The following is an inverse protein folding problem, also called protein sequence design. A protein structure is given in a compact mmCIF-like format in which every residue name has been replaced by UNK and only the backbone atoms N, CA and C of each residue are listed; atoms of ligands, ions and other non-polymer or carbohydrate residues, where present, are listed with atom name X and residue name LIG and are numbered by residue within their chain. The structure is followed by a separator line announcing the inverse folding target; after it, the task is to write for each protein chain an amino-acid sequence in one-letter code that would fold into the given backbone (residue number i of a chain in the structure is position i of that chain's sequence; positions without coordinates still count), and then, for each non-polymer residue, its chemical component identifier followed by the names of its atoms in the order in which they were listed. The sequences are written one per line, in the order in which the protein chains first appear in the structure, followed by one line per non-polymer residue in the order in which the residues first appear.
data_IF_665149437515
#
_entry.id   IF_665149437515
#
_cell.length_a   1.000
_cell.length_b   1.000
_cell.length_c   1.000
_cell.angle_alpha   90.00
_cell.angle_beta   90.00
_cell.angle_gamma   90.00
#
_symmetry.space_group_name_H-M   'P 1'
#
loop_
_entity.id
_entity.type
_entity.pdbx_description
1 polymer ?
#
# COMPACT_ATOMS: atom_id res chain seq x y z
N UNK A 1 -2.52 29.17 1.49
CA UNK A 1 -2.30 28.76 2.92
C UNK A 1 -0.53 29.57 3.64
N UNK A 2 -0.79 29.97 4.39
CA UNK A 2 0.45 30.34 5.41
C UNK A 2 1.51 29.29 5.97
N UNK A 3 2.49 29.44 5.51
CA UNK A 3 3.62 28.60 6.17
C UNK A 3 3.65 28.70 7.33
N UNK A 4 3.21 28.01 8.81
CA UNK A 4 2.97 27.54 10.06
C UNK A 4 4.17 26.82 10.12
N UNK A 5 5.66 27.53 11.15
CA UNK A 5 6.78 27.19 11.27
C UNK A 5 6.85 26.88 12.86
N UNK A 6 6.71 25.74 13.13
CA UNK A 6 6.51 25.05 14.45
C UNK A 6 8.01 25.22 15.33
N UNK A 7 8.58 25.69 16.58
CA UNK A 7 9.69 25.87 17.27
C UNK A 7 9.73 24.66 18.47
N UNK A 8 9.86 23.21 17.75
CA UNK A 8 9.75 22.05 18.91
C UNK A 8 10.67 22.12 19.94
N UNK A 9 11.33 21.59 20.86
CA UNK A 9 11.90 21.36 21.62
C UNK A 9 12.44 19.95 21.49
N UNK A 10 13.39 19.78 21.81
CA UNK A 10 14.02 18.42 21.70
C UNK A 10 13.61 17.31 21.89
N UNK A 11 13.05 17.80 23.34
CA UNK A 11 11.93 16.58 24.15
C UNK A 11 11.27 16.48 23.80
N UNK A 12 10.38 16.83 22.99
CA UNK A 12 9.07 16.63 21.58
C UNK A 12 9.37 15.94 20.97
N UNK A 13 10.93 15.18 20.67
CA UNK A 13 11.06 14.63 19.59
C UNK A 13 11.38 13.27 20.21
N UNK A 14 10.21 12.40 19.51
CA UNK A 14 10.76 10.75 20.24
C UNK A 14 11.05 9.80 18.81
N UNK A 15 11.61 9.30 18.83
CA UNK A 15 11.69 7.91 18.07
C UNK A 15 11.23 6.44 18.36
N UNK A 16 10.31 6.05 17.52
CA UNK A 16 9.59 4.64 17.42
C UNK A 16 10.27 4.10 16.74
N UNK A 17 10.78 3.50 17.19
CA UNK A 17 11.61 1.90 16.75
C UNK A 17 10.48 0.74 16.44
N UNK A 18 10.63 0.27 15.33
CA UNK A 18 9.24 -1.48 14.94
C UNK A 18 10.73 -2.52 14.85
N UNK A 19 9.93 -3.35 14.95
CA UNK A 19 10.46 -4.66 14.53
C UNK A 19 11.05 -4.70 13.11
N UNK A 20 12.27 -5.04 13.18
CA UNK A 20 12.64 -5.13 11.68
C UNK A 20 11.74 -6.03 10.68
N UNK A 21 11.47 -5.42 9.63
CA UNK A 21 10.50 -6.11 8.36
C UNK A 21 9.04 -5.68 8.78
N UNK A 22 8.73 -4.84 9.61
CA UNK A 22 7.35 -4.24 10.10
C UNK A 22 6.98 -3.90 8.61
N UNK A 23 6.10 -3.86 7.74
CA UNK A 23 5.46 -3.06 6.84
C UNK A 23 3.89 -2.59 7.19
N UNK A 24 4.24 -1.41 6.57
CA UNK A 24 2.89 -0.47 6.55
C UNK A 24 2.37 -0.61 4.82
N UNK A 25 0.93 -0.94 4.99
CA UNK A 25 -0.02 -1.12 4.11
C UNK A 25 -0.69 0.14 3.80
N UNK A 26 -1.15 0.99 2.94
CA UNK A 26 -2.17 1.68 2.72
C UNK A 26 -2.60 1.37 1.20
N UNK A 27 -4.43 1.96 1.52
CA UNK A 27 -4.89 1.61 0.54
C UNK A 27 -5.69 2.67 0.24
N UNK A 28 -5.71 3.61 -0.50
CA UNK A 28 -6.57 4.70 -0.74
C UNK A 28 -7.66 5.14 -2.05
N UNK A 29 -8.56 5.80 -1.95
CA UNK A 29 -9.70 5.77 -3.34
C UNK A 29 -9.96 6.94 -3.24
N UNK A 30 -11.04 6.81 -4.15
CA UNK A 30 -12.73 7.35 -4.53
C UNK A 30 -13.69 6.71 -4.38
N UNK A 31 -14.47 6.64 -3.69
CA UNK A 31 -15.57 5.49 -3.37
C UNK A 31 -16.88 6.15 -4.77
N UNK A 32 -18.07 5.06 -4.32
CA UNK A 32 -19.21 5.67 -5.54
C UNK A 32 -19.91 6.99 -5.08
N UNK A 33 -19.44 7.30 -4.03
CA UNK A 33 -19.92 8.91 -3.38
C UNK A 33 -19.51 9.96 -3.37
N UNK A 34 -18.21 9.86 -4.27
CA UNK A 34 -17.30 10.89 -4.51
C UNK A 34 -16.40 11.19 -3.67
N UNK A 35 -16.50 10.66 -2.62
CA UNK A 35 -15.84 10.87 -1.41
C UNK A 35 -14.43 10.15 -1.07
N UNK A 36 -13.01 10.77 -0.79
CA UNK A 36 -12.29 9.80 -0.57
C UNK A 36 -12.21 8.47 0.76
N UNK A 37 -11.78 7.30 0.52
CA UNK A 37 -11.27 6.42 1.31
C UNK A 37 -9.81 6.40 1.03
N UNK A 38 -9.94 5.57 2.81
CA UNK A 38 -8.31 5.44 3.03
C UNK A 38 -8.18 4.73 4.17
N UNK A 39 -7.38 3.42 3.70
CA UNK A 39 -7.13 2.66 5.53
C UNK A 39 -5.61 2.20 5.34
N UNK A 40 -5.25 2.35 6.70
CA UNK A 40 -3.69 1.85 6.72
C UNK A 40 -3.85 0.54 7.76
N UNK A 41 -2.65 -0.79 7.14
CA UNK A 41 -2.98 -1.68 8.08
C UNK A 41 -1.15 -1.80 8.48
N UNK A 42 -0.80 -2.18 9.16
CA UNK A 42 0.25 -2.06 10.13
C UNK A 42 0.70 -3.49 10.36
N UNK A 43 1.37 -4.54 10.19
CA UNK A 43 1.42 -5.74 10.38
C UNK A 43 2.92 -6.03 10.65
N UNK A 44 3.55 -6.45 11.57
CA UNK A 44 4.84 -6.93 12.18
C UNK A 44 5.63 -7.52 11.14
N UNK A 45 5.48 -8.27 10.70
CA UNK A 45 6.72 -8.63 9.25
C UNK A 45 6.19 -8.92 7.77
N UNK A 46 7.13 -8.82 6.68
CA UNK A 46 6.30 -9.02 5.32
C UNK A 46 5.38 -9.97 5.42
N UNK A 47 5.65 -11.36 5.54
CA UNK A 47 5.48 -12.10 5.47
C UNK A 47 3.42 -12.06 6.14
N UNK A 48 3.57 -11.32 6.96
CA UNK A 48 2.06 -11.34 7.73
C UNK A 48 1.51 -9.93 6.62
N UNK A 49 2.27 -9.41 6.19
CA UNK A 49 1.80 -8.57 5.34
C UNK A 49 0.86 -9.32 3.48
N UNK A 50 1.85 -10.25 3.48
CA UNK A 50 1.63 -10.47 2.01
C UNK A 50 0.29 -11.87 2.49
N UNK A 51 0.68 -12.20 3.33
CA UNK A 51 -1.39 -12.88 3.66
C UNK A 51 -2.43 -12.27 4.06
N UNK A 52 -2.34 -11.02 4.75
CA UNK A 52 -3.25 -10.16 5.10
C UNK A 52 -3.68 -9.57 4.53
N UNK A 53 -2.93 -8.88 3.11
CA UNK A 53 -3.15 -7.43 2.34
C UNK A 53 -4.09 -8.28 1.66
N UNK A 54 -4.26 -9.10 0.65
CA UNK A 54 -5.29 -9.42 0.09
C UNK A 54 -6.59 -9.15 0.27
N UNK A 55 -7.09 -9.82 1.02
CA UNK A 55 -8.20 -10.21 1.62
C UNK A 55 -8.66 -8.25 2.40
N UNK A 56 -7.38 -7.81 3.18
CA UNK A 56 -7.94 -6.21 4.01
C UNK A 56 -8.34 -5.31 3.13
N UNK A 57 -7.14 -5.32 1.63
CA UNK A 57 -7.26 -4.68 0.30
C UNK A 57 -8.68 -4.61 -0.13
N UNK A 58 -9.18 -5.53 -0.48
CA UNK A 58 -10.36 -5.79 -1.17
C UNK A 58 -11.67 -5.45 -0.27
N UNK A 59 -11.72 -5.97 0.84
CA UNK A 59 -12.40 -5.28 2.15
C UNK A 59 -12.75 -3.95 2.42
N UNK A 60 -11.47 -2.97 2.26
CA UNK A 60 -11.45 -2.00 2.20
C UNK A 60 -12.11 -0.86 0.85
N UNK A 61 -11.88 -1.64 -0.44
CA UNK A 61 -12.23 -0.84 -1.48
C UNK A 61 -13.47 -1.25 -1.81
N UNK A 62 -13.90 -2.22 -1.29
CA UNK A 62 -15.50 -3.06 -1.86
C UNK A 62 -16.40 -2.79 -0.75
N UNK A 63 -16.22 -2.32 0.39
CA UNK A 63 -17.10 -1.52 1.14
C UNK A 63 -17.29 0.03 0.44
N UNK A 64 -16.47 0.88 -0.24
CA UNK A 64 -16.87 1.89 -0.62
C UNK A 64 -16.99 1.91 -2.16
N UNK A 65 -16.82 0.23 -3.31
CA UNK A 65 -17.44 0.56 -4.25
C UNK A 65 -18.08 -0.45 -4.90
N UNK A 66 -19.33 -0.36 -5.25
CA UNK A 66 -20.45 -1.37 -4.91
C UNK A 66 -20.02 -2.15 -6.23
N UNK A 67 -19.92 -1.53 -7.39
CA UNK A 67 -19.25 -2.90 -8.54
C UNK A 67 -18.07 -3.38 -8.31
N UNK A 68 -18.01 -4.21 -7.43
CA UNK A 68 -16.64 -4.63 -7.42
C UNK A 68 -16.21 -5.49 -8.45
N UNK A 69 -16.80 -5.91 -9.28
CA UNK A 69 -16.52 -7.28 -10.27
C UNK A 69 -16.28 -6.03 -11.61
N UNK A 70 -16.69 -4.92 -11.95
CA UNK A 70 -16.38 -4.26 -12.76
C UNK A 70 -15.32 -4.02 -12.36
N UNK A 71 -14.89 -3.06 -11.60
CA UNK A 71 -13.86 -2.85 -10.86
C UNK A 71 -12.77 -3.41 -10.67
N UNK A 72 -12.59 -4.45 -10.35
CA UNK A 72 -11.74 -5.75 -10.41
C UNK A 72 -11.19 -6.32 -11.99
N UNK A 73 -12.18 -6.21 -12.74
CA UNK A 73 -12.06 -6.61 -13.80
C UNK A 73 -10.57 -5.44 -14.87
N UNK A 74 -11.55 -4.36 -14.64
CA UNK A 74 -10.93 -2.86 -15.15
C UNK A 74 -9.63 -3.03 -14.45
N UNK A 75 -9.05 -3.23 -13.18
CA UNK A 75 -7.71 -3.27 -12.62
C UNK A 75 -6.69 -4.61 -13.59
N UNK A 76 -7.47 -5.62 -13.61
CA UNK A 76 -7.04 -6.68 -14.50
C UNK A 76 -6.56 -6.65 -16.04
N UNK A 77 -7.39 -5.55 -16.56
CA UNK A 77 -7.15 -4.83 -17.78
C UNK A 77 -5.83 -4.23 -18.04
N UNK A 78 -6.05 -2.95 -17.03
CA UNK A 78 -5.15 -2.40 -16.81
C UNK A 78 -3.36 -2.84 -16.54
N UNK A 79 -3.51 -4.04 -15.69
CA UNK A 79 -2.39 -4.69 -15.69
C UNK A 79 -1.97 -5.42 -16.54
N UNK A 80 -3.14 -5.85 -17.79
CA UNK A 80 -2.42 -6.47 -18.77
C UNK A 80 -1.82 -5.67 -20.07
N UNK A 81 -2.16 -4.36 -19.91
CA UNK A 81 -2.37 -3.67 -20.78
C UNK A 81 -1.01 -2.78 -20.36
N UNK A 82 -0.96 -2.55 -19.44
CA UNK A 82 0.48 -1.41 -18.90
C UNK A 82 1.59 -2.45 -18.18
N UNK A 83 1.45 -3.61 -17.61
CA UNK A 83 2.36 -4.18 -16.48
C UNK A 83 2.22 -5.81 -16.99
N UNK A 84 2.59 -6.57 -18.20
CA UNK A 84 2.50 -7.89 -18.73
C UNK A 84 3.70 -8.00 -17.60
N UNK A 85 5.07 -7.44 -18.21
CA UNK A 85 6.38 -8.08 -18.11
C UNK A 85 6.52 -7.49 -16.98
N UNK A 86 6.92 -6.46 -16.55
CA UNK A 86 6.88 -5.61 -14.89
C UNK A 86 6.11 -5.95 -13.62
N UNK A 87 5.13 -7.00 -13.78
CA UNK A 87 3.87 -7.27 -12.96
C UNK A 87 3.19 -8.45 -13.06
N UNK A 88 2.57 -8.57 -14.00
CA UNK A 88 2.42 -10.10 -14.29
C UNK A 88 3.31 -11.43 -14.57
N UNK A 89 3.91 -11.14 -15.24
CA UNK A 89 4.73 -11.97 -15.75
C UNK A 89 6.09 -11.93 -14.67
N UNK A 90 6.56 -11.11 -14.57
CA UNK A 90 7.70 -10.93 -13.11
C UNK A 90 7.35 -11.58 -11.72
N UNK A 91 5.90 -11.32 -11.49
CA UNK A 91 5.53 -11.75 -10.18
C UNK A 91 5.15 -13.24 -10.22
N UNK A 92 4.71 -13.69 -11.61
CA UNK A 92 4.00 -15.52 -11.89
C UNK A 92 5.77 -15.94 -11.88
N UNK A 93 7.12 -15.66 -12.18
CA UNK A 93 8.30 -16.08 -11.67
C UNK A 93 8.68 -16.04 -10.34
N UNK A 94 8.54 -15.21 -10.23
CA UNK A 94 9.04 -15.07 -8.13
C UNK A 94 8.02 -15.76 -7.56
N UNK A 95 6.84 -16.27 -7.96
CA UNK A 95 5.80 -17.37 -7.75
C UNK A 95 6.77 -18.91 -7.35
N UNK A 96 6.98 -18.94 -8.75
CA UNK A 96 7.28 -20.19 -9.01
C UNK A 96 9.30 -20.53 -8.17
N UNK A 97 10.22 -19.46 -8.72
CA UNK A 97 11.21 -19.35 -8.30
C UNK A 97 11.44 -19.05 -7.18
N UNK A 98 11.06 -18.14 -6.16
CA UNK A 98 10.93 -17.75 -4.72
C UNK A 98 10.34 -19.02 -3.91
N UNK A 99 9.01 -19.17 -3.73
CA UNK A 99 8.00 -20.12 -3.57
C UNK A 99 8.01 -21.27 -3.82
N UNK A 100 8.15 -21.55 -4.83
CA UNK A 100 7.78 -23.18 -5.15
C UNK A 100 6.83 -23.64 -5.73
N UNK A 101 5.84 -22.55 -6.51
CA UNK A 101 4.84 -22.84 -7.28
C UNK A 101 4.68 -23.19 -8.48
N UNK A 102 5.19 -24.80 -8.80
CA UNK A 102 5.58 -24.82 -10.08
C UNK A 102 4.96 -25.21 -11.03
N UNK A 103 3.34 -24.88 -10.48
CA UNK A 103 2.49 -25.10 -11.49
C UNK A 103 2.02 -23.55 -12.47
N UNK A 104 2.64 -22.57 -11.62
CA UNK A 104 2.84 -21.23 -12.50
C UNK A 104 3.68 -21.35 -13.56
N UNK A 105 5.00 -21.97 -13.38
CA UNK A 105 5.64 -21.42 -14.37
C UNK A 105 5.81 -22.27 -15.70
N UNK A 106 4.48 -23.24 -16.13
CA UNK A 106 4.11 -22.91 -17.57
C UNK A 106 2.73 -22.35 -17.91
N UNK A 107 2.09 -21.84 -16.71
CA UNK A 107 0.81 -21.13 -16.69
C UNK A 107 0.53 -20.13 -17.38
N UNK A 108 0.06 -19.90 -18.06
CA UNK A 108 -0.43 -18.42 -19.12
C UNK A 108 -0.45 -17.51 -18.77
N UNK A 109 -0.09 -15.92 -18.63
CA UNK A 109 0.06 -15.12 -17.54
C UNK A 109 -0.97 -14.48 -17.51
N UNK A 110 -2.35 -14.64 -18.75
CA UNK A 110 -3.34 -13.79 -18.12
C UNK A 110 -4.55 -14.88 -17.57
N UNK A 111 -4.05 -16.19 -17.56
CA UNK A 111 -4.94 -17.35 -17.03
C UNK A 111 -4.12 -17.14 -15.05
N UNK A 112 -3.04 -16.96 -15.12
CA UNK A 112 -2.41 -16.63 -13.61
C UNK A 112 -2.99 -15.42 -13.01
N UNK A 113 -3.26 -14.80 -13.79
CA UNK A 113 -3.73 -13.11 -12.67
C UNK A 113 -5.23 -13.16 -12.77
N UNK A 114 -6.10 -14.48 -13.33
CA UNK A 114 -6.99 -14.27 -13.09
C UNK A 114 -7.57 -16.10 -12.31
N UNK A 115 -6.71 -16.78 -11.68
CA UNK A 115 -5.90 -18.35 -11.15
C UNK A 115 -7.04 -18.02 -9.92
N UNK A 116 -6.59 -16.69 -9.33
CA UNK A 116 -7.22 -16.76 -7.74
C UNK A 116 -7.23 -15.44 -7.44
N UNK A 117 -8.64 -15.14 -6.41
CA UNK A 117 -8.80 -13.16 -6.76
C UNK A 117 -7.93 -12.91 -5.97
N UNK A 118 -6.87 -13.11 -4.87
CA UNK A 118 -5.70 -12.55 -4.50
C UNK A 118 -4.89 -12.05 -5.45
N UNK A 119 -4.48 -12.94 -6.50
CA UNK A 119 -3.43 -12.90 -7.60
C UNK A 119 -3.21 -11.33 -8.00
N UNK A 120 -4.78 -10.53 -8.06
CA UNK A 120 -4.42 -9.30 -8.60
C UNK A 120 -4.06 -8.19 -7.32
N UNK A 121 -4.21 -8.38 -5.93
CA UNK A 121 -3.72 -7.85 -4.97
C UNK A 121 -2.21 -7.71 -4.74
N UNK A 122 -1.97 -8.93 -5.15
CA UNK A 122 -0.33 -9.36 -4.80
C UNK A 122 0.13 -8.56 -5.75
N UNK A 123 -0.13 -9.01 -7.13
CA UNK A 123 0.20 -8.56 -8.34
C UNK A 123 0.79 -6.99 -7.83
N UNK A 124 -0.35 -6.18 -7.83
CA UNK A 124 -0.40 -4.61 -7.62
C UNK A 124 0.79 -4.34 -6.31
N UNK A 125 0.91 -5.56 -5.68
CA UNK A 125 1.78 -5.15 -3.77
C UNK A 125 3.17 -5.42 -5.16
N UNK A 126 3.48 -6.63 -5.46
CA UNK A 126 4.57 -6.57 -6.43
C UNK A 126 5.30 -5.31 -7.19
N UNK A 127 4.34 -4.74 -8.03
CA UNK A 127 4.89 -3.65 -8.37
C UNK A 127 4.66 -2.77 -7.93
N UNK A 128 4.46 -2.14 -6.72
CA UNK A 128 4.62 -1.24 -5.89
C UNK A 128 6.10 -1.60 -5.38
N UNK A 129 6.39 -2.38 -4.86
CA UNK A 129 7.77 -3.04 -4.02
C UNK A 129 8.76 -3.06 -4.78
N UNK A 130 8.55 -3.51 -6.14
CA UNK A 130 9.79 -4.18 -6.76
C UNK A 130 10.36 -2.88 -7.42
N UNK A 131 9.04 -2.20 -8.65
CA UNK A 131 8.95 -1.45 -9.66
C UNK A 131 8.56 -0.11 -9.54
N UNK A 132 7.90 0.60 -8.01
CA UNK A 132 7.34 1.94 -7.89
C UNK A 132 8.08 2.50 -6.61
N UNK A 133 9.07 1.76 -5.88
CA UNK A 133 9.66 2.22 -4.51
C UNK A 133 8.50 2.51 -3.44
N UNK A 134 7.81 1.30 -3.53
CA UNK A 134 6.92 0.59 -2.37
C UNK A 134 5.06 1.31 -2.82
N UNK A 135 4.91 2.64 -3.93
CA UNK A 135 3.90 3.42 -4.26
C UNK A 135 2.84 2.89 -5.80
N UNK A 136 2.06 2.44 -5.95
CA UNK A 136 1.38 2.30 -6.83
C UNK A 136 0.21 3.33 -7.58
N UNK A 137 0.01 3.89 -8.19
CA UNK A 137 -1.38 4.72 -8.24
C UNK A 137 -1.96 3.82 -9.62
N UNK A 138 -3.46 3.68 -9.77
CA UNK A 138 -4.09 2.60 -10.43
C UNK A 138 -4.75 3.83 -11.20
N UNK A 139 -5.30 3.88 -12.43
CA UNK A 139 -6.19 4.73 -12.82
C UNK A 139 -7.63 4.24 -12.42
N UNK A 140 -8.04 3.36 -12.33
CA UNK A 140 -9.44 3.22 -11.87
C UNK A 140 -9.81 3.53 -10.42
N UNK A 141 -10.84 4.18 -9.94
CA UNK A 141 -11.37 4.77 -9.14
C UNK A 141 -10.15 5.73 -8.19
N UNK A 142 -8.85 6.20 -8.83
CA UNK A 142 -7.77 6.59 -8.21
C UNK A 142 -7.28 6.08 -7.44
N UNK A 143 -7.46 4.46 -7.15
CA UNK A 143 -6.89 3.82 -6.19
C UNK A 143 -5.39 3.82 -6.30
N UNK A 144 -4.80 3.86 -4.87
CA UNK A 144 -3.71 3.91 -4.40
C UNK A 144 -2.95 2.85 -3.44
N UNK A 145 -1.72 2.39 -3.89
CA UNK A 145 -1.34 1.46 -3.32
C UNK A 145 -0.29 1.72 -2.72
N UNK A 146 -0.13 1.50 -0.99
CA UNK A 146 1.83 1.91 -0.90
C UNK A 146 2.07 0.64 0.02
N UNK A 147 3.38 0.43 -0.03
CA UNK A 147 3.72 -0.44 0.99
C UNK A 147 5.05 -0.25 1.31
N UNK A 148 5.50 0.11 2.43
CA UNK A 148 6.71 0.55 2.98
C UNK A 148 7.22 -0.13 4.22
N UNK A 149 8.75 -0.51 4.16
CA UNK A 149 8.85 -1.42 5.30
C UNK A 149 10.20 -0.53 6.48
N UNK A 150 9.42 -0.11 7.72
CA UNK A 150 9.88 1.22 8.22
C UNK A 150 10.12 0.66 9.47
N UNK A 151 11.14 0.80 9.48
CA UNK A 151 12.30 0.61 10.92
C UNK A 151 12.30 1.68 11.80
N UNK A 152 12.23 3.15 11.64
CA UNK A 152 11.73 3.55 12.95
C UNK A 152 10.75 5.35 12.30
N UNK A 153 9.72 5.72 12.80
CA UNK A 153 8.78 6.85 12.88
C UNK A 153 9.47 7.96 13.92
N UNK A 154 10.18 9.14 13.18
CA UNK A 154 9.83 10.01 14.17
C UNK A 154 8.51 10.49 14.60
N UNK A 155 8.51 10.33 16.03
CA UNK A 155 7.56 10.80 16.74
C UNK A 155 7.37 11.98 16.96
N UNK A 156 6.58 13.35 16.88
CA UNK A 156 6.42 14.54 17.83
C UNK A 156 5.57 14.65 18.66
N UNK A 157 5.46 14.84 19.95
CA UNK A 157 4.69 15.28 20.97
C UNK A 157 4.61 16.44 20.71
N UNK A 158 3.30 16.62 20.27
CA UNK A 158 2.11 18.39 20.47
C UNK A 158 1.79 18.86 21.73
N UNK A 159 1.86 17.93 22.73
CA UNK A 159 1.04 18.44 23.99
C UNK A 159 2.04 18.27 24.90
N UNK A 160 3.28 17.98 24.69
CA UNK A 160 4.07 18.61 25.90
C UNK A 160 4.43 20.48 25.99
N UNK A 161 4.22 20.75 27.76
CA UNK A 161 3.89 21.54 28.19
C UNK A 161 5.35 22.99 27.88
N UNK A 162 5.26 23.35 27.18
CA UNK A 162 5.93 24.59 26.11
C UNK A 162 6.07 24.19 24.52
N UNK A 163 5.34 23.16 24.27
CA UNK A 163 5.26 23.43 22.39
C UNK A 163 3.78 24.11 22.24
N UNK A 164 4.10 25.03 21.36
CA UNK A 164 3.88 26.23 21.42
C UNK A 164 2.17 26.33 21.43
N UNK A 165 1.96 26.79 22.30
CA UNK A 165 0.44 27.84 22.65
C UNK A 165 0.50 28.82 22.11
N UNK A 166 1.60 29.77 21.50
CA UNK A 166 1.37 30.66 21.21
C UNK A 166 2.31 31.29 20.05
N UNK A 167 1.28 32.36 19.85
CA UNK A 167 1.88 32.42 18.22
C UNK A 167 2.83 33.06 17.89
N UNK A 168 4.06 33.35 18.88
CA UNK A 168 5.64 34.25 19.01
C UNK A 168 6.12 33.13 19.00
N UNK A 169 7.17 33.15 17.99
CA UNK A 169 8.34 32.10 17.84
C UNK A 169 9.57 32.38 19.16
N UNK A 170 9.41 31.45 20.07
CA UNK A 170 10.80 31.73 21.04
C UNK A 170 12.28 32.07 20.37
N UNK A 171 13.17 32.84 20.61
CA UNK A 171 14.19 33.15 20.43
C UNK A 171 14.98 32.31 21.30
#
# INVERSE_FOLDING_TARGET
MEKKIYNLKKSSLGKVAFLDGTSFCLVQGIGDSGQQFRDVLIVRSAEEAIRKFPQWSSEVVYSNIADKLGTHNKIIDWLIENWMENGIISFKNEMYESFGFEEFKSMDPITFIKSEPEMVALTLVHIAARFTNGYLKVPVNDIEISIRFIKNVLAINFWEEGNPKTEIPQM
#
